data_IF_213490117892
#
_entry.id   IF_213490117892
#
_cell.length_a   1.000
_cell.length_b   1.000
_cell.length_c   1.000
_cell.angle_alpha   90.00
_cell.angle_beta   90.00
_cell.angle_gamma   90.00
#
_symmetry.space_group_name_H-M   'P 1'
#
loop_
_entity.id
_entity.type
_entity.pdbx_description
1 polymer ?
#
# COMPACT_ATOMS: atom_id res chain seq x y z
N UNK A 1 -29.08 2.78 36.65
CA UNK A 1 -27.12 2.76 36.16
C UNK A 1 -27.22 2.56 34.68
N UNK A 2 -26.90 3.80 34.34
CA UNK A 2 -26.77 3.64 32.21
C UNK A 2 -25.43 3.35 32.34
N UNK A 3 -25.07 2.21 31.25
CA UNK A 3 -23.62 1.86 31.14
C UNK A 3 -23.46 2.66 29.68
N UNK A 4 -22.41 4.06 30.01
CA UNK A 4 -21.89 4.80 28.75
C UNK A 4 -20.66 3.80 28.09
N UNK A 5 -21.24 3.03 27.07
CA UNK A 5 -20.42 2.55 26.02
C UNK A 5 -19.53 3.26 25.03
N UNK A 6 -18.71 3.93 25.61
CA UNK A 6 -17.61 4.30 24.50
C UNK A 6 -17.31 4.00 23.51
N UNK A 7 -17.12 3.53 22.59
CA UNK A 7 -16.34 2.59 21.24
C UNK A 7 -16.39 3.66 20.27
N UNK A 8 -15.73 4.79 20.70
CA UNK A 8 -15.31 5.71 19.70
C UNK A 8 -14.17 5.27 19.38
N UNK A 9 -13.82 4.88 18.55
CA UNK A 9 -12.90 4.76 17.37
C UNK A 9 -12.12 5.97 17.46
N UNK A 10 -10.60 6.00 17.61
CA UNK A 10 -9.43 6.80 17.74
C UNK A 10 -9.93 7.44 16.24
N UNK A 11 -10.01 8.75 16.22
CA UNK A 11 -10.57 9.37 14.85
C UNK A 11 -9.22 9.18 14.33
N UNK A 12 -9.19 8.54 12.91
CA UNK A 12 -7.64 8.23 12.42
C UNK A 12 -7.62 9.60 11.67
N UNK A 13 -6.75 10.44 11.62
CA UNK A 13 -6.94 11.57 10.75
C UNK A 13 -6.63 11.25 9.65
N UNK A 14 -7.21 11.21 8.48
CA UNK A 14 -7.05 11.27 6.89
C UNK A 14 -5.89 11.83 6.38
N UNK A 15 -4.66 10.89 6.66
CA UNK A 15 -3.30 11.86 6.54
C UNK A 15 -2.81 11.21 5.24
N UNK A 16 -2.53 11.53 4.03
CA UNK A 16 -2.03 11.33 3.05
C UNK A 16 -0.66 10.85 3.40
N UNK A 17 -0.68 9.82 2.15
CA UNK A 17 1.58 9.59 2.13
C UNK A 17 2.30 10.80 2.16
N UNK A 18 3.11 11.08 2.95
CA UNK A 18 4.05 11.80 1.90
C UNK A 18 5.23 11.16 0.92
N UNK A 19 5.85 12.38 0.11
CA UNK A 19 6.82 11.67 -0.24
C UNK A 19 7.62 10.57 0.12
N UNK A 20 8.72 10.73 0.94
CA UNK A 20 9.39 9.87 1.91
C UNK A 20 8.98 8.75 1.97
N UNK A 21 7.61 8.55 2.39
CA UNK A 21 6.58 7.44 2.33
C UNK A 21 6.58 6.54 1.32
N UNK A 22 6.25 7.59 0.12
CA UNK A 22 5.91 6.56 -1.07
C UNK A 22 7.40 5.84 -1.09
N UNK A 23 8.63 6.82 -1.36
CA UNK A 23 9.92 6.45 -1.67
C UNK A 23 10.33 5.10 -0.76
N UNK A 24 9.76 4.59 0.50
CA UNK A 24 10.08 3.80 0.97
C UNK A 24 8.86 2.78 0.92
N UNK A 25 7.77 3.13 0.71
CA UNK A 25 6.96 1.86 0.19
C UNK A 25 8.07 0.96 -1.53
N UNK A 26 8.10 1.79 -2.23
CA UNK A 26 9.00 1.17 -2.96
C UNK A 26 10.02 0.70 -3.09
N UNK A 27 11.00 1.25 -2.27
CA UNK A 27 11.98 0.40 -1.82
C UNK A 27 12.21 -1.02 -1.08
N UNK A 28 11.02 -0.77 -0.30
CA UNK A 28 10.32 -2.11 0.73
C UNK A 28 9.77 -3.28 -0.42
N UNK A 29 9.03 -2.56 -1.56
CA UNK A 29 8.35 -3.46 -2.64
C UNK A 29 9.71 -4.14 -3.48
N UNK A 30 10.68 -3.46 -3.87
CA UNK A 30 12.08 -4.14 -4.54
C UNK A 30 12.40 -5.26 -3.65
N UNK A 31 12.23 -5.02 -2.63
CA UNK A 31 12.76 -6.06 -1.69
C UNK A 31 12.22 -6.86 -1.08
N UNK A 32 11.06 -7.15 -1.94
CA UNK A 32 9.70 -8.19 -1.77
C UNK A 32 9.48 -8.25 -0.59
N UNK A 33 9.17 -7.35 0.41
CA UNK A 33 8.44 -7.04 1.51
C UNK A 33 6.83 -7.37 1.33
N UNK A 34 6.49 -7.83 2.03
CA UNK A 34 4.68 -8.15 2.47
C UNK A 34 4.10 -6.83 2.40
N UNK A 35 3.14 -6.58 2.10
CA UNK A 35 2.22 -5.21 2.37
C UNK A 35 1.72 -4.67 3.91
N UNK A 36 1.44 -6.17 4.47
CA UNK A 36 1.37 -5.69 6.21
C UNK A 36 2.64 -5.76 6.56
N UNK A 37 3.78 -5.70 6.44
CA UNK A 37 5.08 -5.45 6.74
C UNK A 37 5.33 -3.81 6.83
N UNK A 38 5.16 -3.93 5.61
CA UNK A 38 5.65 -2.39 5.04
C UNK A 38 4.55 -1.53 5.83
N UNK A 39 3.66 -1.91 6.45
CA UNK A 39 2.42 -0.98 6.70
C UNK A 39 2.74 -0.81 8.30
N UNK A 40 3.31 -2.22 8.99
CA UNK A 40 3.70 -1.72 10.13
C UNK A 40 4.61 -0.79 10.25
N UNK A 41 5.87 -1.11 9.58
CA UNK A 41 6.78 -0.17 8.87
C UNK A 41 6.94 1.31 9.27
N UNK A 42 5.70 1.61 8.29
CA UNK A 42 4.75 3.12 8.20
C UNK A 42 4.03 3.64 9.45
N UNK A 43 3.74 2.73 10.45
CA UNK A 43 2.58 2.84 11.21
C UNK A 43 1.09 3.09 10.27
N UNK A 44 1.23 2.93 9.39
CA UNK A 44 -0.62 3.08 8.28
C UNK A 44 -0.63 1.83 7.77
N UNK A 45 -2.56 2.17 7.71
CA UNK A 45 -3.12 0.98 7.79
C UNK A 45 -2.70 0.26 6.61
N UNK A 46 -3.04 -0.88 6.29
CA UNK A 46 -2.51 -1.76 5.30
C UNK A 46 -3.19 -1.57 3.68
N UNK A 47 -4.33 -1.01 4.07
CA UNK A 47 -5.41 -0.53 3.19
C UNK A 47 -4.87 0.84 2.17
N UNK A 48 -4.00 1.40 3.09
CA UNK A 48 -3.67 2.69 2.56
C UNK A 48 -2.24 1.97 1.85
N UNK A 49 -1.57 1.54 2.27
CA UNK A 49 -0.03 0.83 1.56
C UNK A 49 -0.75 -0.01 0.47
N UNK A 50 -1.86 -0.22 0.21
CA UNK A 50 -2.27 -1.41 -0.54
C UNK A 50 -3.44 -0.55 -2.10
N UNK A 51 -3.92 0.94 -1.37
CA UNK A 51 -4.37 1.93 -2.72
C UNK A 51 -3.32 2.43 -2.95
N UNK A 52 -1.91 2.76 -2.27
CA UNK A 52 -0.77 3.65 -2.91
C UNK A 52 -0.30 2.42 -3.88
N UNK A 53 0.05 1.21 -3.79
CA UNK A 53 0.54 0.26 -4.69
C UNK A 53 -0.07 -0.04 -6.07
N UNK A 54 -1.90 -0.14 -5.44
CA UNK A 54 -2.40 0.04 -6.82
C UNK A 54 -2.65 0.90 -7.24
N UNK A 55 -2.38 2.37 -7.43
CA UNK A 55 -2.16 3.77 -8.12
C UNK A 55 -0.92 3.68 -8.79
N UNK A 56 0.35 2.97 -8.11
CA UNK A 56 1.56 3.00 -9.26
C UNK A 56 1.90 2.38 -9.71
N UNK A 57 0.81 0.97 -10.04
CA UNK A 57 0.83 -0.49 -10.57
C UNK A 57 0.20 -0.17 -11.85
N UNK A 58 1.01 -0.66 -13.19
CA UNK A 58 0.46 -0.06 -14.55
C UNK A 58 0.48 -1.68 -14.92
N UNK A 59 -0.45 -2.08 -15.86
CA UNK A 59 -0.59 -2.91 -16.80
C UNK A 59 0.19 -2.77 -17.95
N UNK A 60 1.48 -3.48 -17.93
CA UNK A 60 2.20 -3.54 -18.95
C UNK A 60 2.02 -4.50 -19.93
N UNK A 61 2.09 -4.67 -21.55
CA UNK A 61 2.40 -5.41 -22.40
C UNK A 61 3.51 -6.40 -22.69
N UNK A 62 4.52 -7.45 -21.72
CA UNK A 62 5.89 -7.69 -21.97
C UNK A 62 5.37 -9.07 -23.62
N UNK A 63 6.44 -9.37 -23.76
CA UNK A 63 6.10 -9.98 -24.86
C UNK A 63 7.65 -11.10 -24.06
N UNK A 64 6.72 -12.28 -23.86
CA UNK A 64 7.72 -13.43 -23.12
C UNK A 64 7.68 -14.97 -23.72
N UNK A 65 8.88 -15.48 -23.45
CA UNK A 65 9.45 -16.27 -25.10
C UNK A 65 8.09 -16.08 -26.20
N UNK A 66 8.22 -14.88 -26.94
CA UNK A 66 7.08 -14.79 -28.10
C UNK A 66 5.81 -14.67 -28.08
N UNK A 67 5.61 -14.50 -26.67
CA UNK A 67 4.36 -14.23 -26.91
C UNK A 67 4.20 -12.73 -26.24
N UNK A 68 2.69 -12.07 -26.49
CA UNK A 68 2.38 -11.09 -25.74
C UNK A 68 1.51 -11.39 -24.45
N UNK A 69 2.21 -10.93 -23.11
CA UNK A 69 1.54 -11.57 -21.81
C UNK A 69 1.16 -9.51 -20.92
N UNK A 70 0.44 -9.45 -20.60
CA UNK A 70 0.17 -8.67 -19.60
C UNK A 70 0.80 -8.88 -18.25
N UNK A 71 1.45 -8.14 -17.62
CA UNK A 71 2.47 -7.56 -16.54
C UNK A 71 2.15 -6.24 -15.68
N UNK A 72 1.87 -7.15 -14.39
CA UNK A 72 1.06 -5.62 -13.63
C UNK A 72 2.87 -5.46 -13.33
N UNK A 73 3.23 -3.91 -13.49
CA UNK A 73 4.53 -3.70 -12.88
C UNK A 73 4.19 -2.13 -12.16
N UNK A 74 4.93 -2.15 -11.10
CA UNK A 74 5.01 -1.08 -10.09
C UNK A 74 5.64 -0.18 -10.70
N UNK A 75 5.53 0.82 -11.19
CA UNK A 75 6.37 2.29 -12.33
C UNK A 75 6.77 3.72 -11.25
#
# INVERSE_FOLDING_TARGET
MSKLNSNTKKIKTYTHLNETEREDIERWLKEEKSKSEIARLLDRDRSTVTREINRGTTTQIKTINGYQKEVKEYI
#
